data_IF_374599176327
#
_entry.id   IF_374599176327
#
_cell.length_a   1.000
_cell.length_b   1.000
_cell.length_c   1.000
_cell.angle_alpha   90.00
_cell.angle_beta   90.00
_cell.angle_gamma   90.00
#
_symmetry.space_group_name_H-M   'P 1'
#
loop_
_entity.id
_entity.type
_entity.pdbx_description
1 polymer ?
#
# COMPACT_ATOMS: atom_id res chain seq x y z
N UNK A 1 -13.16 -25.39 15.65
CA UNK A 1 -13.58 -24.36 14.54
C UNK A 1 -13.94 -24.75 13.06
N UNK A 2 -14.86 -26.05 12.70
CA UNK A 2 -14.72 -26.80 11.37
C UNK A 2 -16.40 -26.59 10.75
N UNK A 3 -16.72 -26.51 11.72
CA UNK A 3 -18.70 -26.36 11.68
C UNK A 3 -19.27 -25.46 10.95
N UNK A 4 -18.92 -23.98 10.74
CA UNK A 4 -20.06 -22.73 10.57
C UNK A 4 -19.18 -22.58 9.25
N UNK A 5 -18.42 -23.04 8.12
CA UNK A 5 -18.24 -22.53 6.36
C UNK A 5 -19.29 -22.95 5.59
N UNK A 6 -19.69 -24.24 6.36
CA UNK A 6 -20.86 -25.24 4.80
C UNK A 6 -22.20 -24.60 4.93
N UNK A 7 -22.78 -23.50 5.71
CA UNK A 7 -24.36 -23.30 5.31
C UNK A 7 -24.59 -22.69 3.58
N UNK A 8 -25.30 -22.87 3.04
CA UNK A 8 -25.53 -22.49 1.63
C UNK A 8 -26.42 -21.22 1.54
N UNK A 9 -26.45 -20.36 2.74
CA UNK A 9 -27.49 -19.66 2.84
C UNK A 9 -26.92 -18.60 3.47
N UNK A 10 -25.24 -18.46 3.88
CA UNK A 10 -24.88 -17.35 3.85
C UNK A 10 -24.00 -16.57 2.14
N UNK A 11 -24.36 -16.20 1.70
CA UNK A 11 -23.84 -15.15 0.44
C UNK A 11 -22.37 -14.28 0.71
N UNK A 12 -21.71 -14.93 1.17
CA UNK A 12 -20.41 -14.57 1.19
C UNK A 12 -20.30 -13.19 1.55
N UNK A 13 -20.87 -13.32 3.13
CA UNK A 13 -20.43 -12.02 3.95
C UNK A 13 -18.93 -11.76 4.14
N UNK A 14 -18.46 -10.55 4.06
CA UNK A 14 -17.32 -10.15 4.45
C UNK A 14 -16.91 -10.56 6.05
N UNK A 15 -16.35 -11.48 6.39
CA UNK A 15 -15.55 -11.61 7.90
C UNK A 15 -15.66 -10.67 8.93
N UNK A 16 -15.94 -10.13 10.20
CA UNK A 16 -15.85 -9.44 11.40
C UNK A 16 -14.56 -8.72 11.38
N UNK A 17 -13.78 -8.89 11.29
CA UNK A 17 -12.13 -8.89 11.07
C UNK A 17 -12.24 -7.79 9.33
N UNK A 18 -12.88 -7.73 8.71
CA UNK A 18 -12.73 -6.77 7.10
C UNK A 18 -13.28 -6.03 7.40
N UNK A 19 -14.82 -6.13 8.00
CA UNK A 19 -15.88 -4.97 8.44
C UNK A 19 -15.32 -4.11 9.34
N UNK A 20 -14.28 -4.05 10.76
CA UNK A 20 -14.01 -3.94 11.39
C UNK A 20 -12.67 -2.88 10.84
N UNK A 21 -11.66 -3.28 10.29
CA UNK A 21 -10.81 -2.47 9.47
C UNK A 21 -11.21 -1.82 8.15
N UNK A 22 -12.43 -2.24 7.85
CA UNK A 22 -13.09 -0.90 6.79
C UNK A 22 -13.89 0.20 7.64
N UNK A 23 -14.41 -0.08 9.31
CA UNK A 23 -15.02 1.21 9.44
C UNK A 23 -13.95 1.36 10.28
N UNK A 24 -12.75 1.11 10.58
CA UNK A 24 -11.95 1.86 10.98
C UNK A 24 -11.30 2.90 10.70
N UNK A 25 -10.81 2.52 9.11
CA UNK A 25 -10.33 2.99 7.98
C UNK A 25 -11.17 4.65 7.69
N UNK A 26 -10.80 5.73 8.11
CA UNK A 26 -11.43 6.60 7.31
C UNK A 26 -11.72 7.08 6.18
N UNK A 27 -12.79 7.54 5.60
CA UNK A 27 -13.51 7.93 4.53
C UNK A 27 -12.91 9.40 3.29
N UNK A 28 -12.79 9.44 2.55
CA UNK A 28 -12.42 10.63 1.93
C UNK A 28 -13.35 12.17 2.19
N UNK A 29 -15.08 11.62 2.52
CA UNK A 29 -15.79 12.02 2.78
C UNK A 29 -16.01 12.58 4.33
N UNK A 30 -15.19 12.25 5.08
CA UNK A 30 -14.83 12.44 6.87
C UNK A 30 -13.91 13.68 7.14
N UNK A 31 -14.90 15.01 7.34
CA UNK A 31 -14.14 16.27 7.84
C UNK A 31 -12.85 16.35 8.26
N UNK A 32 -12.73 15.06 9.41
CA UNK A 32 -11.73 15.04 9.62
C UNK A 32 -10.44 13.81 9.10
N UNK A 33 -10.41 13.91 7.92
CA UNK A 33 -10.29 12.59 6.96
C UNK A 33 -8.48 12.88 7.14
N UNK A 34 -8.23 13.46 7.33
CA UNK A 34 -6.55 14.48 7.13
C UNK A 34 -5.64 14.05 8.42
N UNK A 35 -6.57 14.30 9.37
CA UNK A 35 -5.90 14.12 10.78
C UNK A 35 -6.25 13.00 11.11
N UNK A 36 -6.61 12.39 10.77
CA UNK A 36 -6.84 10.61 11.12
C UNK A 36 -6.21 9.79 10.35
N UNK A 37 -5.79 10.17 9.03
CA UNK A 37 -4.69 9.73 8.32
C UNK A 37 -3.35 9.81 8.99
N UNK A 38 -3.22 11.08 9.44
CA UNK A 38 -1.57 11.38 9.93
C UNK A 38 -1.95 10.90 11.26
N UNK A 39 -2.84 10.39 12.37
CA UNK A 39 -2.91 9.41 13.47
C UNK A 39 -2.23 8.59 12.95
N UNK A 40 -2.78 7.79 12.15
CA UNK A 40 -2.48 6.28 11.99
C UNK A 40 -1.07 6.07 11.01
N UNK A 41 -0.89 6.94 10.52
CA UNK A 41 0.52 7.13 9.77
C UNK A 41 1.57 7.39 10.74
N UNK A 42 1.27 8.10 12.01
CA UNK A 42 2.15 8.18 13.27
C UNK A 42 2.16 6.82 13.83
N UNK A 43 1.47 6.28 13.86
CA UNK A 43 1.16 4.98 15.03
C UNK A 43 1.88 3.81 14.16
N UNK A 44 2.06 3.88 12.52
CA UNK A 44 2.90 3.06 11.94
C UNK A 44 4.21 3.31 11.66
N UNK A 45 4.10 4.74 11.81
CA UNK A 45 5.76 4.98 12.00
C UNK A 45 6.66 4.67 13.36
N UNK A 46 5.91 4.54 14.51
CA UNK A 46 6.47 3.84 15.50
C UNK A 46 6.79 2.83 15.77
N UNK A 47 5.95 1.67 14.55
CA UNK A 47 6.73 0.36 14.77
C UNK A 47 8.11 0.17 13.85
N UNK A 48 8.23 0.91 13.44
CA UNK A 48 9.61 1.07 12.65
C UNK A 48 10.68 0.76 13.55
N UNK A 49 11.56 -0.37 13.87
CA UNK A 49 12.38 0.30 14.79
C UNK A 49 13.52 1.09 14.57
N UNK A 50 14.15 1.54 15.65
CA UNK A 50 15.47 2.51 15.78
C UNK A 50 16.37 1.96 14.30
N UNK A 51 16.96 2.99 13.86
CA UNK A 51 18.11 2.59 12.89
C UNK A 51 19.86 2.33 13.16
N UNK A 52 20.16 1.36 13.63
CA UNK A 52 21.91 1.90 13.69
C UNK A 52 22.33 2.28 12.63
N UNK A 53 22.02 2.01 11.52
CA UNK A 53 22.84 3.13 10.32
C UNK A 53 22.76 4.54 10.60
N UNK A 54 23.76 5.39 9.56
CA UNK A 54 22.94 6.95 9.55
C UNK A 54 22.21 7.57 7.92
N UNK A 55 21.27 6.41 8.02
CA UNK A 55 20.79 6.46 6.95
C UNK A 55 19.39 5.48 7.18
N UNK A 56 17.97 6.48 6.69
CA UNK A 56 17.01 5.42 6.24
C UNK A 56 16.51 4.69 5.00
N UNK A 57 16.26 3.36 4.90
CA UNK A 57 16.41 2.47 3.85
C UNK A 57 14.68 2.63 3.56
N UNK A 58 14.46 2.85 1.88
CA UNK A 58 13.17 2.48 1.60
C UNK A 58 13.28 2.03 0.28
N UNK A 59 11.93 1.29 0.27
CA UNK A 59 11.52 0.37 -0.75
C UNK A 59 10.46 0.92 -1.56
N UNK A 60 10.56 1.12 -3.02
CA UNK A 60 9.33 1.86 -3.96
C UNK A 60 9.26 1.05 -4.76
N UNK A 61 8.16 0.39 -5.26
CA UNK A 61 7.58 -0.74 -6.20
C UNK A 61 6.70 -0.09 -7.00
N UNK A 62 6.11 -0.51 -8.03
CA UNK A 62 5.16 -0.36 -8.82
C UNK A 62 4.63 -1.39 -9.02
N UNK A 63 3.11 -2.12 -9.19
CA UNK A 63 2.93 -3.36 -9.25
C UNK A 63 1.22 -2.96 -9.98
N UNK A 64 1.50 -3.69 -11.41
CA UNK A 64 0.41 -4.26 -11.90
C UNK A 64 -0.83 -5.09 -11.63
N UNK A 65 -1.84 -4.21 -12.12
CA UNK A 65 -3.45 -4.83 -11.67
C UNK A 65 -4.04 -4.76 -12.57
N UNK A 66 -3.97 -5.92 -13.19
CA UNK A 66 -4.76 -6.31 -14.28
C UNK A 66 -6.66 -5.84 -14.10
N UNK A 67 -7.29 -5.40 -14.94
CA UNK A 67 -8.61 -5.15 -14.84
C UNK A 67 -9.55 -4.98 -16.26
N UNK A 68 -9.13 -6.26 -17.07
CA UNK A 68 -9.62 -6.56 -18.04
C UNK A 68 -11.23 -6.20 -18.10
N UNK A 69 -12.16 -6.77 -17.37
CA UNK A 69 -13.50 -7.23 -17.54
C UNK A 69 -14.00 -6.03 -16.18
N UNK A 70 -13.78 -4.92 -16.22
CA UNK A 70 -14.08 -3.95 -15.14
C UNK A 70 -14.11 -2.84 -16.31
N UNK A 71 -16.15 -2.70 -16.73
CA UNK A 71 -16.15 -1.36 -17.82
C UNK A 71 -16.10 -0.13 -16.90
N UNK A 72 -16.72 0.09 -16.08
CA UNK A 72 -16.82 1.06 -14.96
C UNK A 72 -15.66 1.60 -14.41
N UNK A 73 -14.51 0.66 -14.45
CA UNK A 73 -13.58 1.28 -13.51
C UNK A 73 -12.84 2.72 -14.77
N UNK A 74 -13.08 3.48 -14.18
CA UNK A 74 -12.18 4.73 -14.46
C UNK A 74 -10.78 5.07 -14.89
N UNK A 75 -10.35 5.11 -15.38
CA UNK A 75 -8.73 5.42 -15.98
C UNK A 75 -8.08 4.60 -15.85
N UNK A 76 -8.06 2.89 -16.83
CA UNK A 76 -7.85 2.20 -16.78
C UNK A 76 -6.54 2.60 -17.80
N UNK A 77 -5.68 1.85 -18.02
CA UNK A 77 -4.53 1.97 -19.22
C UNK A 77 -4.05 0.29 -19.17
N UNK A 78 -3.11 0.47 -20.35
CA UNK A 78 -2.20 -0.38 -20.92
C UNK A 78 -1.23 -0.69 -19.72
N UNK A 79 -1.20 -1.85 -19.05
CA UNK A 79 0.02 -2.31 -18.37
C UNK A 79 1.02 -3.23 -18.62
N UNK A 80 2.39 -2.99 -18.23
CA UNK A 80 2.73 -4.57 -18.17
C UNK A 80 2.50 -5.55 -17.51
N UNK A 81 2.39 -6.30 -17.99
CA UNK A 81 1.80 -7.58 -17.24
C UNK A 81 2.75 -9.38 -18.20
N UNK A 82 3.78 -9.65 -17.18
CA UNK A 82 4.55 -10.79 -17.79
C UNK A 82 3.53 -11.84 -18.09
N UNK A 83 3.41 -12.05 -19.55
CA UNK A 83 2.67 -13.80 -19.83
C UNK A 83 3.55 -14.61 -20.05
N UNK A 84 3.38 -15.69 -19.66
CA UNK A 84 4.39 -16.88 -19.96
C UNK A 84 4.30 -17.59 -21.15
N UNK A 85 3.03 -17.26 -22.33
CA UNK A 85 2.79 -17.87 -23.54
C UNK A 85 3.20 -16.78 -24.57
N UNK A 86 4.37 -18.12 -25.08
CA UNK A 86 5.10 -17.71 -26.28
C UNK A 86 4.26 -16.71 -27.13
N UNK A 87 4.41 -15.76 -27.85
CA UNK A 87 4.42 -15.12 -28.60
C UNK A 87 2.73 -13.92 -28.59
N UNK A 88 2.42 -14.00 -27.22
CA UNK A 88 1.36 -12.97 -26.34
C UNK A 88 2.69 -11.83 -26.16
N UNK A 89 1.85 -10.58 -26.53
CA UNK A 89 2.54 -9.21 -25.64
C UNK A 89 2.11 -9.55 -24.95
N UNK A 90 3.15 -9.40 -23.63
CA UNK A 90 3.38 -8.71 -21.94
C UNK A 90 2.20 -8.01 -21.83
N UNK A 91 1.12 -7.50 -22.07
CA UNK A 91 0.10 -6.09 -21.88
C UNK A 91 -0.99 -6.74 -21.57
N UNK A 92 -1.64 -5.68 -20.37
CA UNK A 92 -2.76 -6.26 -19.88
C UNK A 92 -3.91 -4.80 -19.66
N UNK A 93 -5.11 -4.67 -19.53
CA UNK A 93 -5.30 -3.60 -19.35
C UNK A 93 -5.99 -3.46 -18.00
N UNK A 94 -5.44 -2.10 -16.99
CA UNK A 94 -5.79 -1.55 -15.76
C UNK A 94 -5.37 -1.11 -15.42
N UNK A 95 -4.63 -0.96 -13.84
CA UNK A 95 -4.26 0.08 -13.32
C UNK A 95 -2.29 -0.42 -12.95
N UNK A 96 -1.90 0.72 -12.08
CA UNK A 96 -1.10 0.38 -11.55
C UNK A 96 -0.86 0.73 -10.16
N UNK A 97 -0.35 0.02 -9.22
CA UNK A 97 -0.34 0.77 -7.93
C UNK A 97 1.03 1.25 -7.69
N UNK A 98 1.54 2.46 -6.97
CA UNK A 98 3.14 2.65 -6.23
C UNK A 98 3.00 2.54 -4.68
N UNK A 99 3.99 1.54 -4.23
CA UNK A 99 4.28 1.37 -2.80
C UNK A 99 5.44 1.79 -2.57
N UNK A 100 5.15 2.35 -1.12
CA UNK A 100 6.33 2.81 -0.61
C UNK A 100 6.22 2.25 1.04
N UNK A 101 7.21 1.72 1.39
CA UNK A 101 7.75 0.77 2.61
C UNK A 101 9.45 1.49 3.30
N UNK A 102 8.77 1.58 4.44
CA UNK A 102 10.33 1.37 5.39
C UNK A 102 10.90 0.41 5.31
N UNK A 103 12.44 -0.26 5.16
CA UNK A 103 12.46 -1.25 4.73
C UNK A 103 14.01 -1.16 6.68
N UNK A 104 13.54 -1.53 7.30
CA UNK A 104 14.41 -1.26 8.97
C UNK A 104 15.53 -2.76 9.01
N UNK A 105 16.82 -2.31 9.58
CA UNK A 105 17.85 -3.18 8.99
C UNK A 105 17.61 -4.87 9.62
N UNK A 106 18.39 -5.52 9.28
CA UNK A 106 18.19 -6.87 9.79
C UNK A 106 18.83 -7.03 10.73
N UNK A 107 19.52 -6.75 11.63
CA UNK A 107 20.19 -6.18 13.25
C UNK A 107 19.19 -5.68 13.77
N UNK A 108 18.19 -4.82 13.60
CA UNK A 108 17.61 -4.12 14.48
C UNK A 108 16.08 -5.15 14.49
N UNK A 109 15.78 -6.16 13.57
CA UNK A 109 14.85 -6.84 13.44
C UNK A 109 15.37 -8.31 13.38
N UNK A 110 16.03 -9.21 14.04
CA UNK A 110 16.93 -10.36 14.48
C UNK A 110 16.61 -10.94 13.47
N UNK A 111 17.18 -10.48 12.38
CA UNK A 111 17.13 -10.99 10.71
C UNK A 111 15.83 -11.69 10.27
N UNK A 112 14.97 -10.66 10.60
CA UNK A 112 14.05 -11.17 10.27
C UNK A 112 13.09 -9.72 9.12
N UNK A 113 13.44 -10.20 7.75
CA UNK A 113 13.03 -9.38 6.27
C UNK A 113 11.50 -8.61 7.09
N UNK A 114 11.72 -7.45 7.88
CA UNK A 114 10.39 -6.73 7.89
C UNK A 114 10.37 -5.63 6.68
N UNK A 115 8.93 -5.30 6.04
CA UNK A 115 9.07 -4.32 5.40
C UNK A 115 7.61 -3.45 5.87
N UNK A 116 7.72 -2.22 6.16
CA UNK A 116 6.51 -1.20 6.98
C UNK A 116 6.29 -0.66 6.17
N UNK A 117 4.77 -0.75 5.53
CA UNK A 117 4.17 -0.21 4.07
C UNK A 117 3.95 0.62 4.69
N UNK A 118 4.23 2.19 4.30
CA UNK A 118 3.73 3.44 4.58
C UNK A 118 3.09 4.40 3.72
N UNK A 119 2.99 3.94 2.27
CA UNK A 119 2.16 4.15 1.38
C UNK A 119 1.42 3.63 0.37
N UNK A 120 0.30 3.46 0.06
CA UNK A 120 0.56 3.06 -1.04
C UNK A 120 -0.66 3.56 -2.41
N UNK A 121 -0.77 4.05 -3.49
CA UNK A 121 -1.38 5.09 -4.07
C UNK A 121 -1.35 4.35 -5.16
N UNK A 122 -2.66 4.76 -5.82
CA UNK A 122 -2.82 4.07 -7.44
C UNK A 122 -2.33 5.32 -8.36
N UNK A 123 -1.63 4.78 -9.13
CA UNK A 123 -0.64 5.56 -10.28
C UNK A 123 -1.42 6.33 -11.39
N UNK A 124 -1.71 7.35 -11.40
CA UNK A 124 -2.36 7.34 -12.87
C UNK A 124 -2.15 7.67 -13.94
N UNK A 125 -3.04 7.55 -14.77
CA UNK A 125 -2.97 7.03 -16.69
C UNK A 125 -1.21 8.06 -17.06
N UNK A 126 -1.85 9.39 -16.68
CA UNK A 126 -0.71 10.40 -16.75
C UNK A 126 0.89 10.59 -16.18
N UNK A 127 0.44 9.43 -15.39
CA UNK A 127 1.62 9.67 -14.50
C UNK A 127 2.91 8.46 -14.66
N UNK A 128 3.79 8.44 -14.44
CA UNK A 128 4.78 6.90 -14.26
C UNK A 128 5.14 6.56 -13.03
N UNK A 129 4.96 5.54 -12.49
CA UNK A 129 5.03 4.75 -11.10
C UNK A 129 6.04 5.52 -10.48
N UNK A 130 7.47 5.46 -10.92
CA UNK A 130 8.48 6.09 -9.92
C UNK A 130 7.92 7.42 -9.84
N UNK A 131 7.41 8.53 -10.81
CA UNK A 131 7.08 9.56 -9.96
C UNK A 131 5.81 9.98 -9.14
N UNK A 132 4.69 8.98 -9.08
CA UNK A 132 4.11 8.64 -7.84
C UNK A 132 5.21 8.01 -6.45
N UNK A 133 6.35 7.38 -6.52
CA UNK A 133 6.84 6.88 -5.80
C UNK A 133 7.75 8.27 -5.04
N UNK A 134 7.89 8.88 -5.88
CA UNK A 134 8.92 9.88 -5.39
C UNK A 134 8.03 11.19 -4.78
N UNK A 135 6.45 11.25 -5.13
CA UNK A 135 5.60 11.97 -4.84
C UNK A 135 5.78 11.83 -3.21
N UNK A 136 5.64 10.66 -3.09
CA UNK A 136 5.26 9.33 -2.09
C UNK A 136 5.90 10.01 -0.73
N UNK A 137 7.15 9.14 -1.30
CA UNK A 137 8.35 10.00 -0.65
C UNK A 137 8.83 11.41 -0.01
N UNK A 138 8.08 12.10 -0.65
CA UNK A 138 8.61 13.33 -0.30
C UNK A 138 7.48 13.97 0.66
N UNK A 139 6.28 13.22 0.53
CA UNK A 139 5.05 13.66 1.58
C UNK A 139 5.44 12.96 2.83
N UNK A 140 5.93 12.13 2.97
CA UNK A 140 6.55 11.18 3.96
C UNK A 140 7.46 11.58 4.69
N UNK A 141 8.59 12.41 4.18
CA UNK A 141 9.57 12.85 4.60
C UNK A 141 9.83 14.15 5.11
N UNK A 142 7.91 15.15 4.35
CA UNK A 142 7.73 16.02 4.82
C UNK A 142 6.89 15.87 6.26
N UNK A 143 6.42 14.80 6.31
CA UNK A 143 5.67 14.38 7.82
C UNK A 143 6.59 15.05 9.28
N UNK A 144 5.93 15.51 9.82
CA UNK A 144 6.62 16.24 10.86
C UNK A 144 6.06 15.38 12.03
N UNK A 145 5.28 14.26 11.64
CA UNK A 145 5.25 13.10 12.81
C UNK A 145 6.12 11.68 12.37
N UNK A 146 6.93 11.78 11.32
CA UNK A 146 7.84 11.02 10.69
C UNK A 146 9.45 11.69 11.38
N UNK A 147 9.62 12.76 10.89
CA UNK A 147 11.10 13.74 11.54
C UNK A 147 10.98 13.18 13.10
N UNK A 148 10.20 12.90 13.85
CA UNK A 148 9.94 13.49 15.22
C UNK A 148 10.47 11.53 15.80
N UNK A 149 10.63 10.71 15.33
CA UNK A 149 10.75 9.45 15.90
C UNK A 149 12.38 9.20 15.23
N UNK A 150 13.00 9.90 14.11
CA UNK A 150 14.53 9.90 13.69
C UNK A 150 15.25 10.94 14.02
N UNK A 151 14.83 11.94 14.56
CA UNK A 151 15.32 12.68 14.64
C UNK A 151 16.32 12.81 16.40
N UNK A 152 15.98 12.20 17.05
CA UNK A 152 15.82 11.82 18.67
C UNK A 152 17.14 11.17 18.96
#
# INVERSE_FOLDING_TARGET
MEKLFQQTLFRRDYNSLYRGIQEFLPTQTDPNYEQRIETLFSAVSRTIPPTSKHYNLFGIDTTPCPRPFAETLADKTFIHYPNPIKGNKPINIGHCYSVVCALPDQIDTEKVPWAVPLSGERVPSKHKGVNQGNQQLKKIWQSSLFLINYLS
#
